data_IF_354140290657
#
_entry.id   IF_354140290657
#
_cell.length_a   1.000
_cell.length_b   1.000
_cell.length_c   1.000
_cell.angle_alpha   90.00
_cell.angle_beta   90.00
_cell.angle_gamma   90.00
#
_symmetry.space_group_name_H-M   'P 1'
#
loop_
_entity.id
_entity.type
_entity.pdbx_description
1 polymer ?
#
# COMPACT_ATOMS: atom_id res chain seq x y z
N UNK A 1 -15.95 7.15 3.36
CA UNK A 1 -15.80 8.06 2.57
C UNK A 1 -15.44 8.06 0.84
N UNK A 2 -15.15 8.99 -0.03
CA UNK A 2 -14.79 8.81 -1.37
C UNK A 2 -12.58 9.17 -0.64
N UNK A 3 -12.10 8.74 -2.11
CA UNK A 3 -11.07 8.37 -2.16
C UNK A 3 -10.40 9.81 -2.16
N UNK A 4 -11.33 11.39 -3.00
CA UNK A 4 -10.92 12.11 -2.95
C UNK A 4 -10.31 13.07 -1.05
N UNK A 5 -11.60 12.71 -0.58
CA UNK A 5 -11.62 13.02 0.77
C UNK A 5 -10.64 12.63 1.78
N UNK A 6 -10.15 11.30 1.46
CA UNK A 6 -9.11 10.75 1.93
C UNK A 6 -7.63 11.34 1.97
N UNK A 7 -7.86 12.01 0.36
CA UNK A 7 -6.29 12.24 -0.54
C UNK A 7 -6.33 13.46 0.41
N UNK A 8 -7.39 14.44 0.70
CA UNK A 8 -7.87 15.93 1.38
C UNK A 8 -6.78 15.52 2.65
N UNK A 9 -6.75 14.33 3.36
CA UNK A 9 -5.84 14.12 4.83
C UNK A 9 -4.49 15.02 4.54
N UNK A 10 -3.90 14.59 3.71
CA UNK A 10 -2.81 14.14 2.75
C UNK A 10 -2.49 15.47 2.43
N UNK A 11 -2.65 16.96 2.24
CA UNK A 11 -2.80 17.74 1.40
C UNK A 11 -1.77 18.68 2.03
N UNK A 12 -0.98 18.92 1.51
CA UNK A 12 0.11 20.15 2.20
C UNK A 12 0.57 19.47 3.44
N UNK A 13 0.88 18.10 3.34
CA UNK A 13 1.67 17.47 4.83
C UNK A 13 2.40 16.84 4.45
N UNK A 14 3.31 16.67 5.56
CA UNK A 14 5.01 16.05 5.44
C UNK A 14 4.24 14.63 5.68
N UNK A 15 4.05 13.15 4.61
CA UNK A 15 3.81 11.61 4.68
C UNK A 15 4.84 10.65 4.63
N UNK A 16 4.90 9.77 5.68
CA UNK A 16 5.56 9.01 5.17
C UNK A 16 4.47 7.80 5.11
N UNK A 17 5.31 6.57 4.29
CA UNK A 17 4.21 5.74 3.67
C UNK A 17 5.94 4.69 4.01
N UNK A 18 4.96 3.60 4.97
CA UNK A 18 5.82 2.61 5.45
C UNK A 18 5.48 0.87 4.61
N UNK A 19 6.41 0.77 4.57
CA UNK A 19 5.87 -0.98 3.22
C UNK A 19 6.64 -1.57 4.82
N UNK A 20 7.01 -3.01 4.42
CA UNK A 20 6.67 -4.20 4.97
C UNK A 20 8.53 -5.06 4.51
N UNK A 21 9.05 -4.66 3.61
CA UNK A 21 10.15 -4.86 3.23
C UNK A 21 11.38 -4.63 4.12
N UNK A 22 12.86 -5.25 4.33
CA UNK A 22 13.98 -4.64 5.26
C UNK A 22 14.15 -3.41 5.59
N UNK A 23 14.31 -2.64 4.76
CA UNK A 23 15.00 -0.79 4.74
C UNK A 23 13.70 0.14 5.79
N UNK A 24 12.89 -1.01 6.29
CA UNK A 24 11.96 0.39 7.49
C UNK A 24 12.62 -0.45 8.57
N UNK A 25 13.56 -1.29 9.15
CA UNK A 25 14.51 -1.32 9.86
C UNK A 25 15.77 -0.30 9.97
N UNK A 26 16.39 0.44 8.99
CA UNK A 26 17.33 0.66 8.87
C UNK A 26 17.17 2.52 9.23
N UNK A 27 15.85 2.85 9.45
CA UNK A 27 15.57 4.14 9.77
C UNK A 27 16.12 4.43 11.64
N UNK A 28 16.11 5.96 11.76
CA UNK A 28 16.59 6.52 12.81
C UNK A 28 15.27 6.08 13.85
N UNK A 29 15.37 5.98 15.22
CA UNK A 29 14.75 5.96 16.26
C UNK A 29 13.45 7.28 15.87
N UNK A 30 12.04 7.36 15.86
CA UNK A 30 11.36 8.36 16.36
C UNK A 30 11.72 9.31 14.84
N UNK A 31 12.07 9.14 13.84
CA UNK A 31 12.51 8.94 12.15
C UNK A 31 10.39 9.07 11.84
N UNK A 32 10.02 7.94 11.83
CA UNK A 32 8.85 7.34 11.16
C UNK A 32 7.68 8.20 11.68
N UNK A 33 8.07 8.58 12.87
CA UNK A 33 6.76 9.09 13.71
C UNK A 33 6.89 10.38 13.99
N UNK A 34 7.96 11.19 13.47
CA UNK A 34 8.31 13.01 13.15
C UNK A 34 7.07 13.61 12.25
N UNK A 35 6.83 12.13 11.25
CA UNK A 35 5.99 13.08 9.85
C UNK A 35 4.30 13.68 10.69
N UNK A 36 3.88 14.17 9.92
CA UNK A 36 2.32 14.73 9.90
C UNK A 36 1.28 13.29 9.98
N UNK A 37 2.22 12.74 8.95
CA UNK A 37 0.87 11.36 8.47
C UNK A 37 1.50 10.07 8.35
N UNK A 38 1.74 8.73 9.25
CA UNK A 38 2.25 7.51 9.02
C UNK A 38 1.19 6.76 8.51
N UNK A 39 1.39 5.94 7.06
CA UNK A 39 1.31 4.99 6.56
C UNK A 39 1.53 4.48 6.62
N UNK A 40 0.86 3.19 7.25
CA UNK A 40 1.40 1.55 7.13
C UNK A 40 0.64 0.76 6.05
N UNK A 41 1.36 -0.29 5.81
CA UNK A 41 0.44 -1.42 4.60
C UNK A 41 0.52 -2.88 5.54
N UNK A 42 -0.89 -3.36 5.31
CA UNK A 42 -1.53 -4.73 5.39
C UNK A 42 -0.62 -5.07 7.17
N UNK A 43 0.25 -5.66 6.97
CA UNK A 43 0.31 -6.58 8.34
C UNK A 43 1.48 -6.03 9.06
N UNK A 44 1.93 -4.63 8.91
CA UNK A 44 3.41 -4.31 9.34
C UNK A 44 3.73 -4.19 10.79
N UNK A 45 5.01 -4.21 11.47
CA UNK A 45 5.27 -4.60 12.55
C UNK A 45 5.95 -2.91 13.44
N UNK A 46 5.56 -2.84 14.22
CA UNK A 46 6.19 -1.85 14.93
C UNK A 46 7.71 -1.77 15.98
N UNK A 47 8.15 -1.19 15.70
CA UNK A 47 9.76 -0.98 16.88
C UNK A 47 10.16 0.14 16.79
N UNK A 48 11.32 0.14 17.66
CA UNK A 48 12.21 1.43 17.50
C UNK A 48 12.55 2.43 15.87
N UNK A 49 12.76 1.28 15.17
CA UNK A 49 13.50 2.06 13.64
C UNK A 49 11.93 2.34 13.03
N UNK A 50 10.97 1.01 13.03
CA UNK A 50 9.84 1.18 12.35
C UNK A 50 8.91 2.39 13.02
N UNK A 51 8.90 2.92 13.89
CA UNK A 51 7.53 4.11 14.93
C UNK A 51 7.32 3.32 15.22
N UNK A 52 6.31 3.87 16.44
CA UNK A 52 4.93 3.10 16.84
C UNK A 52 3.89 3.53 16.54
N UNK A 53 3.71 5.14 15.63
CA UNK A 53 2.58 5.49 15.27
C UNK A 53 1.80 5.04 13.98
N UNK A 54 0.42 4.93 14.06
CA UNK A 54 -0.10 4.83 12.49
C UNK A 54 -1.50 5.94 12.14
N UNK A 55 -1.13 6.32 11.20
CA UNK A 55 -2.35 7.69 10.97
C UNK A 55 -3.37 6.88 10.11
N UNK A 56 -2.73 6.36 9.42
CA UNK A 56 -3.49 5.82 7.65
C UNK A 56 -3.39 4.29 8.28
N UNK A 57 -4.06 3.36 8.14
CA UNK A 57 -4.07 1.75 7.58
C UNK A 57 -4.21 1.51 6.31
N UNK A 58 -3.45 1.41 5.51
CA UNK A 58 -3.49 1.22 4.02
C UNK A 58 -4.05 -0.43 3.67
N UNK A 59 -4.77 -0.79 3.57
CA UNK A 59 -4.79 -2.17 2.91
C UNK A 59 -5.53 -2.65 2.00
N UNK A 60 -5.84 -4.38 1.35
CA UNK A 60 -6.82 -4.87 0.37
C UNK A 60 -8.06 -5.92 1.42
N UNK A 61 -7.56 -5.68 2.54
CA UNK A 61 -8.57 -6.00 3.41
C UNK A 61 -9.12 -7.76 3.13
N UNK A 62 -8.22 -8.09 2.64
CA UNK A 62 -8.32 -9.61 2.36
C UNK A 62 -8.06 -10.71 3.90
N UNK A 63 -8.22 -12.03 2.84
CA UNK A 63 -7.87 -13.48 4.38
C UNK A 63 -6.39 -13.20 5.30
N UNK A 64 -5.39 -12.50 4.40
CA UNK A 64 -4.15 -12.58 4.80
C UNK A 64 -4.01 -11.03 5.62
N UNK A 65 -4.98 -10.57 5.68
CA UNK A 65 -4.48 -9.79 7.17
C UNK A 65 -4.82 -10.05 8.16
N UNK A 66 -3.99 -9.56 8.84
CA UNK A 66 -4.12 -10.35 10.02
C UNK A 66 -4.16 -8.97 11.67
N UNK A 67 -3.77 -8.14 11.33
CA UNK A 67 -3.90 -7.03 12.01
C UNK A 67 -5.44 -6.99 12.41
N UNK A 68 -5.70 -6.94 13.63
CA UNK A 68 -7.53 -6.86 14.86
C UNK A 68 -7.25 -5.51 14.42
N UNK A 69 -9.04 -4.97 14.99
CA UNK A 69 -9.38 -4.24 15.40
C UNK A 69 -8.74 -3.25 16.63
N UNK A 70 -8.63 -4.12 17.54
CA UNK A 70 -7.81 -3.61 18.77
C UNK A 70 -5.95 -2.90 18.63
N UNK A 71 -5.58 -3.89 17.93
CA UNK A 71 -4.46 -3.70 17.77
C UNK A 71 -4.27 -1.78 16.93
N UNK A 72 -4.99 -1.68 15.61
CA UNK A 72 -5.56 -0.83 15.08
C UNK A 72 -5.76 0.55 15.82
N UNK A 73 -6.54 0.06 16.81
CA UNK A 73 -6.87 1.27 17.78
C UNK A 73 -5.78 2.05 18.69
N UNK A 74 -5.41 0.69 19.17
CA UNK A 74 -3.86 1.41 19.56
C UNK A 74 -2.77 1.99 19.31
N UNK A 75 -2.31 1.23 17.71
CA UNK A 75 -1.67 2.10 17.26
C UNK A 75 -1.88 3.25 16.49
N UNK A 76 -3.48 3.86 17.01
CA UNK A 76 -3.46 5.62 16.33
C UNK A 76 -4.77 5.88 14.98
N UNK A 77 -4.65 4.41 14.28
CA UNK A 77 -5.43 4.97 13.02
C UNK A 77 -6.28 5.28 13.39
N UNK A 78 -6.81 6.40 12.30
CA UNK A 78 -7.73 6.86 12.10
C UNK A 78 -8.43 7.36 10.73
N UNK A 79 -8.04 6.57 9.79
CA UNK A 79 -8.42 6.27 8.51
C UNK A 79 -8.02 4.74 8.23
N UNK A 80 -8.93 4.35 7.89
CA UNK A 80 -8.62 3.09 7.12
C UNK A 80 -8.75 3.67 5.97
N UNK A 81 -7.85 2.73 4.64
CA UNK A 81 -7.95 3.01 2.79
C UNK A 81 -7.91 1.65 2.24
N UNK A 82 -8.74 1.34 1.66
CA UNK A 82 -8.70 0.21 1.14
C UNK A 82 -7.97 0.56 -0.06
N UNK A 83 -6.95 -0.47 -1.18
CA UNK A 83 -6.44 -0.41 -2.13
C UNK A 83 -7.82 -0.85 -3.24
N UNK A 84 -8.73 -1.46 -3.02
CA UNK A 84 -9.69 -2.35 -4.21
C UNK A 84 -11.25 -1.71 -3.59
N UNK A 85 -12.05 -2.00 -4.70
CA UNK A 85 -13.30 -1.62 -4.24
C UNK A 85 -14.04 -2.41 -4.21
N UNK A 86 -14.98 -1.85 -3.48
CA UNK A 86 -16.41 -3.12 -3.02
C UNK A 86 -17.41 -3.49 -4.38
N UNK A 87 -16.80 -3.94 -5.22
CA UNK A 87 -17.11 -4.99 -6.87
C UNK A 87 -16.34 -5.93 -7.20
N UNK A 88 -17.34 -6.76 -8.10
CA UNK A 88 -16.44 -7.49 -9.17
C UNK A 88 -15.60 -5.85 -10.35
N UNK A 89 -14.59 -6.21 -10.32
CA UNK A 89 -14.03 -5.03 -10.86
C UNK A 89 -13.02 -5.35 -11.81
N UNK A 90 -13.17 -6.60 -12.59
CA UNK A 90 -12.52 -6.92 -14.00
C UNK A 90 -13.36 -8.15 -14.35
N UNK A 91 -13.51 -8.01 -15.49
CA UNK A 91 -14.03 -9.38 -16.13
C UNK A 91 -13.07 -10.52 -16.65
N UNK A 92 -12.71 -11.57 -16.24
CA UNK A 92 -11.80 -12.57 -16.72
C UNK A 92 -12.50 -14.10 -16.88
N UNK A 93 -12.07 -14.28 -17.89
CA UNK A 93 -12.60 -15.92 -18.24
C UNK A 93 -11.36 -16.75 -17.46
N UNK A 94 -10.22 -16.44 -17.26
CA UNK A 94 -9.30 -17.27 -17.02
C UNK A 94 -9.86 -17.60 -15.30
N UNK A 95 -10.09 -16.35 -14.57
CA UNK A 95 -10.36 -16.42 -12.93
C UNK A 95 -11.98 -17.26 -12.69
N UNK A 96 -12.83 -17.19 -14.00
CA UNK A 96 -13.88 -17.71 -14.10
C UNK A 96 -13.61 -19.24 -13.90
N UNK A 97 -13.08 -20.07 -14.95
CA UNK A 97 -12.67 -20.98 -15.40
C UNK A 97 -11.81 -21.99 -14.31
N UNK A 98 -10.94 -21.11 -13.62
CA UNK A 98 -9.98 -21.72 -12.57
C UNK A 98 -10.86 -21.59 -11.19
N UNK A 99 -12.08 -21.04 -11.07
CA UNK A 99 -12.58 -20.71 -9.83
C UNK A 99 -11.56 -19.53 -8.70
N UNK A 100 -11.03 -19.02 -9.27
CA UNK A 100 -10.34 -17.80 -8.78
C UNK A 100 -10.62 -16.83 -9.08
N UNK A 101 -11.75 -16.36 -7.98
CA UNK A 101 -12.25 -15.27 -8.20
C UNK A 101 -11.58 -13.88 -7.54
N UNK A 102 -11.12 -14.36 -6.12
CA UNK A 102 -9.96 -13.31 -5.32
C UNK A 102 -9.10 -13.07 -6.51
N UNK A 103 -8.89 -11.57 -6.75
CA UNK A 103 -8.16 -10.64 -7.79
C UNK A 103 -8.81 -9.97 -8.57
N UNK A 104 -10.35 -10.47 -9.09
CA UNK A 104 -11.40 -9.52 -9.57
C UNK A 104 -12.26 -9.12 -9.22
N UNK A 105 -13.06 -10.05 -8.29
CA UNK A 105 -14.03 -9.31 -7.33
C UNK A 105 -13.60 -9.74 -5.66
N UNK A 106 -13.78 -8.17 -5.52
CA UNK A 106 -13.46 -8.06 -3.58
C UNK A 106 -14.58 -7.84 -3.00
N UNK A 107 -15.87 -7.93 -3.44
CA UNK A 107 -17.01 -7.93 -2.39
C UNK A 107 -16.63 -8.98 -1.50
N UNK A 108 -16.27 -10.24 -1.71
CA UNK A 108 -15.94 -11.08 -0.12
C UNK A 108 -15.47 -10.25 1.02
N UNK A 109 -14.32 -9.54 0.62
CA UNK A 109 -13.49 -9.20 1.56
C UNK A 109 -14.44 -8.08 2.45
N UNK A 110 -15.19 -7.32 1.99
CA UNK A 110 -16.20 -5.92 2.53
C UNK A 110 -17.17 -6.92 3.24
N UNK A 111 -18.01 -8.10 2.80
CA UNK A 111 -19.07 -8.68 3.38
C UNK A 111 -18.27 -9.24 4.91
N UNK A 112 -16.72 -10.02 4.78
CA UNK A 112 -16.54 -10.13 6.06
C UNK A 112 -15.79 -9.46 6.75
N UNK A 113 -15.50 -7.88 6.43
CA UNK A 113 -15.35 -7.14 7.30
C UNK A 113 -15.82 -6.27 8.18
N UNK A 114 -17.64 -6.27 7.26
CA UNK A 114 -18.76 -5.56 7.64
C UNK A 114 -18.77 -5.07 9.23
N UNK A 115 -18.56 -5.80 9.86
CA UNK A 115 -18.26 -4.82 11.57
C UNK A 115 -16.90 -4.72 12.42
N UNK A 116 -16.03 -4.66 11.18
CA UNK A 116 -14.41 -4.42 11.50
C UNK A 116 -14.26 -3.02 11.46
N UNK A 117 -14.36 -2.30 10.83
CA UNK A 117 -14.17 -0.59 10.67
C UNK A 117 -14.77 0.20 11.76
N UNK A 118 -14.08 0.82 12.05
CA UNK A 118 -14.56 1.75 13.03
C UNK A 118 -13.66 3.31 13.25
N UNK A 119 -13.29 3.37 12.63
CA UNK A 119 -12.98 4.60 11.56
C UNK A 119 -13.42 4.96 10.66
N UNK A 120 -12.99 6.14 10.08
CA UNK A 120 -13.22 6.58 8.83
C UNK A 120 -12.67 5.55 7.20
N UNK A 121 -13.30 5.23 6.69
CA UNK A 121 -12.85 4.06 5.61
C UNK A 121 -12.77 4.27 4.26
N UNK A 122 -12.07 4.62 3.82
CA UNK A 122 -12.04 4.81 2.49
C UNK A 122 -11.84 3.78 1.49
N UNK A 123 -12.96 3.82 0.51
CA UNK A 123 -13.16 2.77 -0.53
C UNK A 123 -13.61 3.33 -1.97
N UNK A 124 -12.37 3.01 -3.29
CA UNK A 124 -11.87 3.58 -4.42
C UNK A 124 -13.00 3.03 -4.95
N UNK A 125 -13.88 3.78 -5.88
CA UNK A 125 -14.62 3.19 -6.87
C UNK A 125 -13.89 2.51 -7.99
N UNK A 126 -14.73 1.53 -8.96
CA UNK A 126 -14.06 0.59 -9.66
C UNK A 126 -13.37 1.56 -10.70
N UNK A 127 -13.43 2.53 -11.33
CA UNK A 127 -12.55 3.34 -12.09
C UNK A 127 -11.32 3.68 -11.32
N UNK A 128 -10.96 4.52 -9.83
CA UNK A 128 -9.93 4.50 -9.62
C UNK A 128 -8.84 3.41 -9.34
N UNK A 129 -9.62 2.40 -8.90
CA UNK A 129 -8.83 0.88 -8.81
C UNK A 129 -7.96 0.61 -10.18
N UNK A 130 -9.13 0.72 -11.21
CA UNK A 130 -8.56 0.31 -12.62
C UNK A 130 -7.22 1.01 -13.12
N UNK A 131 -6.83 2.97 -12.61
CA UNK A 131 -6.33 3.71 -13.17
C UNK A 131 -4.84 3.10 -13.09
N UNK A 132 -4.35 2.62 -12.03
CA UNK A 132 -3.19 2.12 -11.40
C UNK A 132 -2.81 0.54 -12.12
N UNK A 133 -4.16 -0.15 -12.19
CA UNK A 133 -4.13 -1.35 -12.89
C UNK A 133 -3.58 -1.27 -14.63
N UNK A 134 -4.06 -0.07 -14.98
CA UNK A 134 -3.81 0.18 -16.73
C UNK A 134 -2.31 0.51 -16.61
N UNK A 135 -1.91 1.55 -15.79
CA UNK A 135 -0.67 2.24 -15.53
C UNK A 135 0.25 1.30 -15.48
N UNK A 136 -0.08 0.14 -15.12
CA UNK A 136 0.87 -0.88 -14.81
C UNK A 136 0.69 -1.80 -16.36
N UNK A 137 0.08 -2.00 -16.82
CA UNK A 137 -0.02 -2.74 -18.61
C UNK A 137 -0.95 -3.71 -17.96
N UNK A 138 -2.02 -4.00 -16.96
CA UNK A 138 -3.36 -5.03 -16.74
C UNK A 138 -2.57 -5.61 -15.76
N UNK A 139 -1.24 -5.25 -14.80
CA UNK A 139 -0.94 -6.14 -13.85
C UNK A 139 -1.87 -5.50 -12.29
N UNK A 140 -2.30 -6.38 -11.29
CA UNK A 140 -2.30 -6.33 -10.29
C UNK A 140 -1.22 -4.94 -9.52
N UNK A 141 -1.69 -4.03 -9.39
CA UNK A 141 -0.68 -3.26 -8.70
C UNK A 141 -0.43 -3.96 -6.90
N UNK A 142 0.76 -4.01 -6.75
CA UNK A 142 0.45 -4.21 -4.53
C UNK A 142 0.00 -3.52 -3.93
N UNK A 143 -0.14 -3.51 -2.59
CA UNK A 143 -0.83 -2.90 -1.86
C UNK A 143 0.07 -1.74 -1.61
N UNK A 144 1.74 -1.93 -1.07
CA UNK A 144 2.49 -0.86 -1.79
C UNK A 144 2.57 0.16 -2.80
N UNK A 145 2.59 -0.37 -3.80
CA UNK A 145 2.49 0.57 -4.84
C UNK A 145 1.31 1.62 -4.71
N UNK A 146 0.03 0.43 -4.48
CA UNK A 146 -1.39 1.56 -4.75
C UNK A 146 -1.44 2.47 -3.35
N UNK A 147 -0.71 2.42 -2.40
CA UNK A 147 -0.60 3.63 -1.50
C UNK A 147 -0.01 4.57 -1.86
N UNK A 148 1.65 4.10 -2.51
CA UNK A 148 2.36 5.38 -3.44
C UNK A 148 1.70 6.20 -4.36
N UNK A 149 0.71 5.25 -5.20
CA UNK A 149 -0.43 5.87 -6.05
C UNK A 149 -0.92 6.72 -5.42
N UNK A 150 -2.00 6.57 -4.36
CA UNK A 150 -2.51 7.41 -3.82
C UNK A 150 -2.09 8.74 -2.88
N UNK A 151 -0.92 8.26 -2.16
CA UNK A 151 -0.38 9.30 -1.38
C UNK A 151 0.36 10.68 -2.86
N UNK A 152 1.00 9.98 -3.78
CA UNK A 152 1.44 11.00 -4.94
C UNK A 152 0.45 11.73 -5.75
N UNK A 153 -0.92 11.25 -5.58
CA UNK A 153 -1.90 11.55 -5.92
C UNK A 153 -2.68 12.95 -5.25
N UNK A 154 -2.29 12.95 -3.89
CA UNK A 154 -2.19 14.09 -2.99
C UNK A 154 -2.37 14.94 -2.43
N UNK A 155 -0.90 15.29 -3.55
CA UNK A 155 -0.12 16.56 -3.44
C UNK A 155 -0.11 16.74 -1.76
N UNK A 156 0.69 16.20 -1.43
CA UNK A 156 1.95 16.39 -0.04
C UNK A 156 2.99 17.15 0.00
N UNK A 157 3.27 17.57 1.24
CA UNK A 157 4.11 18.66 0.84
C UNK A 157 5.70 18.20 0.85
N UNK A 158 5.57 16.74 1.22
CA UNK A 158 6.58 16.11 0.98
C UNK A 158 6.72 14.57 1.38
N UNK A 159 7.07 13.52 0.89
CA UNK A 159 6.91 12.33 1.00
C UNK A 159 8.20 12.05 1.67
N UNK A 160 8.68 10.67 2.15
CA UNK A 160 8.96 9.74 2.71
C UNK A 160 8.81 8.68 2.60
N UNK A 161 9.53 7.49 1.53
CA UNK A 161 8.89 5.75 1.99
C UNK A 161 10.16 5.54 2.47
N UNK A 162 9.18 4.09 2.93
CA UNK A 162 10.57 3.51 3.95
C UNK A 162 10.32 1.53 4.05
N UNK A 163 10.83 0.57 3.49
CA UNK A 163 10.75 -0.28 3.95
C UNK A 163 9.74 -0.94 2.24
N UNK A 164 10.38 -0.11 1.25
CA UNK A 164 9.90 -0.91 0.05
C UNK A 164 11.14 -1.17 -0.12
N UNK A 165 11.20 -2.90 -1.21
CA UNK A 165 12.23 -3.17 -1.91
C UNK A 165 11.96 -3.85 -3.33
N UNK A 166 10.36 -3.70 -3.13
CA UNK A 166 9.86 -4.48 -4.80
C UNK A 166 9.83 -5.90 -4.68
N UNK A 167 10.00 -6.18 -3.14
CA UNK A 167 10.12 -8.05 -2.87
C UNK A 167 11.19 -8.36 -3.19
N UNK A 168 13.04 -8.12 -3.94
CA UNK A 168 14.30 -7.91 -4.23
C UNK A 168 14.61 -8.84 -3.12
N UNK A 169 14.64 -8.97 -2.12
CA UNK A 169 14.93 -9.69 -0.80
C UNK A 169 14.85 -10.72 -0.55
N UNK A 170 13.27 -11.32 -1.04
CA UNK A 170 12.59 -12.05 -1.17
C UNK A 170 11.90 -11.88 0.67
N UNK A 171 12.16 -11.00 1.07
CA UNK A 171 11.60 -10.59 2.73
C UNK A 171 10.09 -9.72 3.01
N UNK A 172 9.36 -10.29 3.32
CA UNK A 172 8.00 -9.91 3.78
C UNK A 172 7.47 -9.43 4.94
N UNK A 173 6.68 -8.37 5.17
CA UNK A 173 6.43 -8.28 7.00
C UNK A 173 7.98 -8.54 7.93
N UNK A 174 8.74 -7.31 7.25
CA UNK A 174 10.18 -7.46 8.07
C UNK A 174 10.90 -8.94 8.33
N UNK A 175 10.31 -10.11 8.38
CA UNK A 175 10.92 -11.55 8.58
C UNK A 175 10.40 -12.23 7.95
N UNK A 176 9.65 -12.39 7.64
CA UNK A 176 8.68 -13.59 6.31
C UNK A 176 9.31 -13.26 5.44
N UNK A 177 9.85 -15.14 4.85
CA UNK A 177 10.13 -15.21 3.35
C UNK A 177 9.07 -15.11 2.56
N UNK A 178 9.60 -14.58 1.40
CA UNK A 178 8.73 -14.05 0.54
C UNK A 178 8.88 -15.15 -0.55
N UNK A 179 7.57 -15.82 -1.30
CA UNK A 179 7.77 -16.45 -2.64
C UNK A 179 6.40 -15.84 -3.82
N UNK A 180 7.12 -15.98 -4.97
CA UNK A 180 6.24 -15.67 -5.64
C UNK A 180 5.11 -16.90 -5.99
N UNK A 181 3.87 -15.86 -6.05
CA UNK A 181 2.50 -17.25 -5.94
C UNK A 181 1.72 -16.54 -7.07
N UNK A 182 0.90 -17.52 -8.00
CA UNK A 182 -0.29 -17.66 -9.01
C UNK A 182 1.05 -17.62 -10.09
N UNK A 183 2.05 -17.81 -10.92
CA UNK A 183 2.78 -17.30 -11.66
C UNK A 183 1.67 -17.56 -13.29
N UNK A 184 0.57 -18.14 -12.79
CA UNK A 184 -0.47 -18.75 -13.92
C UNK A 184 -1.32 -17.42 -14.41
N UNK A 185 -1.90 -16.40 -12.87
CA UNK A 185 -2.71 -15.10 -13.15
C UNK A 185 -1.91 -14.14 -14.29
N UNK A 186 -2.86 -14.08 -15.03
CA UNK A 186 -3.15 -13.14 -16.14
C UNK A 186 -2.44 -11.81 -15.59
N UNK A 187 -3.03 -11.08 -14.54
CA UNK A 187 -3.01 -9.97 -13.91
C UNK A 187 -2.01 -10.12 -12.50
N UNK A 188 -1.33 -11.40 -12.55
CA UNK A 188 -0.08 -11.53 -11.60
C UNK A 188 0.48 -10.22 -11.11
N UNK A 189 1.03 -9.57 -10.15
CA UNK A 189 1.78 -8.69 -9.27
C UNK A 189 3.11 -8.03 -10.63
N UNK A 190 3.27 -7.39 -10.97
CA UNK A 190 4.70 -6.23 -11.60
C UNK A 190 5.70 -5.65 -11.13
N UNK A 191 6.63 -6.38 -9.68
CA UNK A 191 7.07 -5.06 -8.75
C UNK A 191 8.88 -4.60 -9.76
N UNK A 192 8.73 -5.14 -11.07
CA UNK A 192 9.68 -4.24 -11.44
C UNK A 192 9.06 -3.20 -12.11
N UNK A 193 7.65 -2.68 -12.77
CA UNK A 193 6.91 -2.08 -13.31
C UNK A 193 6.46 -0.89 -12.45
N UNK A 194 6.18 -1.42 -11.07
CA UNK A 194 5.73 -0.39 -9.91
C UNK A 194 7.59 0.41 -9.37
N UNK A 195 8.69 -0.19 -9.42
CA UNK A 195 9.31 0.10 -9.34
C UNK A 195 10.05 1.24 -10.31
N UNK A 196 9.89 1.42 -11.82
CA UNK A 196 9.91 1.72 -12.77
C UNK A 196 8.85 2.71 -12.78
N UNK A 197 7.51 3.18 -12.31
CA UNK A 197 7.17 4.03 -12.37
C UNK A 197 7.12 5.41 -11.45
N UNK A 198 7.49 4.52 -10.17
CA UNK A 198 8.25 5.35 -9.19
C UNK A 198 9.20 5.98 -9.31
N UNK A 199 10.37 5.22 -10.24
CA UNK A 199 11.47 5.68 -10.94
C UNK A 199 11.28 7.24 -11.63
N UNK A 200 10.46 7.21 -12.57
CA UNK A 200 9.91 8.20 -12.98
C UNK A 200 8.86 9.32 -12.60
N UNK A 201 7.92 8.74 -11.53
CA UNK A 201 7.40 9.70 -10.78
C UNK A 201 8.66 11.22 -10.04
N UNK A 202 9.58 10.19 -9.58
CA UNK A 202 10.60 11.02 -8.96
C UNK A 202 11.66 11.90 -9.65
N UNK A 203 11.71 11.02 -10.75
CA UNK A 203 12.24 12.16 -12.26
C UNK A 203 11.84 13.44 -12.83
N UNK A 204 10.02 12.98 -12.21
CA UNK A 204 9.40 14.17 -12.35
C UNK A 204 9.56 15.68 -11.75
N UNK A 205 10.19 15.19 -10.20
CA UNK A 205 10.37 16.44 -9.28
C UNK A 205 9.46 17.22 -8.85
N UNK A 206 7.86 16.80 -8.71
CA UNK A 206 7.09 17.67 -8.81
C UNK A 206 6.74 17.82 -7.00
N UNK A 207 7.28 16.56 -5.84
CA UNK A 207 7.04 16.24 -4.82
C UNK A 207 8.33 16.11 -4.25
N UNK A 208 9.33 17.25 -3.11
CA UNK A 208 10.22 16.63 -2.17
C UNK A 208 9.92 14.82 -2.08
N UNK A 209 10.43 14.08 -2.27
CA UNK A 209 10.65 12.51 -1.68
C UNK A 209 12.16 12.28 -1.10
N UNK A 210 11.93 11.28 0.27
CA UNK A 210 13.09 10.88 0.78
C UNK A 210 13.05 9.33 0.87
N UNK A 211 14.10 8.71 0.70
CA UNK A 211 13.88 7.00 1.05
C UNK A 211 14.54 6.56 2.05
N UNK A 212 14.01 5.17 3.11
CA UNK A 212 15.64 4.56 3.29
C UNK A 212 16.69 4.39 2.24
N UNK A 213 18.00 4.27 3.31
CA UNK A 213 18.81 3.62 2.59
C UNK A 213 19.57 2.66 1.31
N UNK A 214 18.20 1.44 1.49
CA UNK A 214 17.88 0.24 0.85
C UNK A 214 17.86 0.64 -0.12
N UNK A 215 16.55 1.64 -0.35
CA UNK A 215 15.56 1.91 -1.38
C UNK A 215 16.07 2.84 -2.55
N UNK A 216 17.01 3.99 -1.49
CA UNK A 216 17.81 4.86 -2.74
C UNK A 216 19.09 4.16 -3.64
N UNK A 217 19.52 3.03 -2.60
CA UNK A 217 20.31 1.85 -3.80
C UNK A 217 19.89 1.77 -4.77
N UNK A 218 18.80 1.01 -4.26
CA UNK A 218 17.70 0.12 -5.39
C UNK A 218 17.05 0.97 -6.86
N UNK A 219 16.44 2.24 -6.53
CA UNK A 219 16.23 3.11 -7.29
C UNK A 219 17.50 4.10 -8.51
N UNK A 220 18.83 3.63 -7.58
CA UNK A 220 19.91 4.58 -8.25
C UNK A 220 19.59 5.40 -7.85
N UNK A 221 19.83 6.01 -7.37
CA UNK A 221 19.63 7.77 -6.49
C UNK A 221 20.74 8.25 -5.87
#
# INVERSE_FOLDING_TARGET
MTRSAAQSRLDGKSVTVVGSGPGVLDNEPGFVDSHDVVIRVNNYKLSHAAGFRTTVFYSFFGVSIRKTREELIRDGVTLCWSKVPNAHAIESEWHRRNNKMIGVDYRPHYLRRKYWWFCDTAVPTVEEFLAPFEILGKRQPTTGFAALFDVFEARPKSVHVTGFDFFSSKIHNVDESWSEKNLDDPFRHDPYREMMWLKERIARGNIPTSFDDRLTRLLGL
#
